data_IF_359607201999
#
_entry.id   IF_359607201999
#
_cell.length_a   1.000
_cell.length_b   1.000
_cell.length_c   1.000
_cell.angle_alpha   90.00
_cell.angle_beta   90.00
_cell.angle_gamma   90.00
#
_symmetry.space_group_name_H-M   'P 1'
#
loop_
_entity.id
_entity.type
_entity.pdbx_description
1 polymer ?
#
# COMPACT_ATOMS: atom_id res chain seq x y z
N UNK A 1 19.99 -36.87 -3.54
CA UNK A 1 20.70 -35.57 -4.27
C UNK A 1 21.69 -35.13 -3.33
N UNK A 2 22.64 -34.91 -3.74
CA UNK A 2 23.65 -34.48 -3.83
C UNK A 2 23.57 -33.43 -2.73
N UNK A 3 24.05 -32.89 -1.82
CA UNK A 3 24.12 -31.71 -1.43
C UNK A 3 25.69 -31.26 -2.06
N UNK A 4 25.62 -29.97 -2.37
CA UNK A 4 26.63 -29.01 -2.99
C UNK A 4 27.23 -28.59 -1.77
N UNK A 5 28.39 -29.53 -1.64
CA UNK A 5 29.64 -29.22 -1.06
C UNK A 5 30.06 -27.78 -1.17
N UNK A 6 29.85 -26.91 -0.42
CA UNK A 6 30.13 -25.31 -0.35
C UNK A 6 29.08 -24.29 0.29
N UNK A 7 28.15 -24.70 0.23
CA UNK A 7 26.70 -23.53 0.54
C UNK A 7 26.29 -23.80 1.69
N UNK A 8 26.81 -22.72 3.18
CA UNK A 8 25.54 -22.54 4.39
C UNK A 8 24.61 -23.11 4.45
N UNK A 9 24.09 -23.68 4.59
CA UNK A 9 22.64 -23.68 5.31
C UNK A 9 21.55 -22.86 5.45
N UNK A 10 20.47 -22.81 4.93
CA UNK A 10 19.75 -21.68 4.96
C UNK A 10 19.51 -21.31 6.81
N UNK A 11 19.60 -21.78 7.82
CA UNK A 11 19.50 -22.22 9.36
C UNK A 11 20.60 -21.31 9.54
N UNK A 12 21.87 -21.99 9.34
CA UNK A 12 23.55 -21.40 9.96
C UNK A 12 23.33 -20.15 9.57
N UNK A 13 23.22 -19.78 8.22
CA UNK A 13 22.97 -18.28 7.81
C UNK A 13 22.31 -17.29 8.76
N UNK A 14 21.07 -17.64 8.78
CA UNK A 14 20.43 -16.73 9.76
C UNK A 14 21.12 -16.70 11.60
N UNK A 15 21.86 -17.94 11.65
CA UNK A 15 22.24 -17.88 13.41
C UNK A 15 23.31 -17.17 13.28
N UNK A 16 24.26 -17.48 12.00
CA UNK A 16 25.38 -16.68 11.87
C UNK A 16 25.35 -14.93 12.10
N UNK A 17 24.44 -14.46 11.38
CA UNK A 17 24.15 -13.11 11.08
C UNK A 17 23.30 -12.71 12.02
N UNK A 18 23.14 -13.24 13.22
CA UNK A 18 22.38 -12.70 14.64
C UNK A 18 20.95 -13.10 14.49
N UNK A 19 20.63 -14.14 14.27
CA UNK A 19 19.46 -14.23 14.45
C UNK A 19 19.13 -15.16 15.98
N UNK A 20 20.13 -15.40 16.68
CA UNK A 20 20.10 -15.65 18.25
C UNK A 20 20.51 -14.43 18.54
N UNK A 21 20.28 -13.18 18.31
CA UNK A 21 20.72 -12.36 19.39
C UNK A 21 19.30 -11.52 18.78
N UNK A 22 18.44 -11.51 18.71
CA UNK A 22 17.28 -10.95 18.57
C UNK A 22 17.03 -9.72 17.17
N UNK A 23 18.20 -10.09 16.20
CA UNK A 23 18.60 -9.18 15.28
C UNK A 23 18.70 -9.62 13.69
N UNK A 24 18.02 -10.69 13.23
CA UNK A 24 17.57 -10.67 12.10
C UNK A 24 18.48 -10.01 11.00
N UNK A 25 18.77 -10.24 10.22
CA UNK A 25 19.41 -9.46 9.00
C UNK A 25 18.47 -9.17 8.20
N UNK A 26 18.73 -8.26 7.34
CA UNK A 26 17.55 -7.66 6.38
C UNK A 26 17.38 -8.51 5.31
N UNK A 27 16.14 -8.39 4.67
CA UNK A 27 16.12 -9.04 3.44
C UNK A 27 16.93 -9.29 2.53
N UNK A 28 17.39 -8.00 1.94
CA UNK A 28 18.54 -7.56 0.76
C UNK A 28 19.69 -8.67 1.63
N UNK A 29 20.40 -8.11 2.37
CA UNK A 29 21.10 -8.75 2.90
C UNK A 29 21.33 -10.25 3.21
N UNK A 30 20.26 -10.54 3.20
CA UNK A 30 19.83 -12.03 3.35
C UNK A 30 19.48 -13.23 2.10
N UNK A 31 18.98 -12.22 1.06
CA UNK A 31 18.81 -12.57 -0.25
C UNK A 31 20.58 -13.26 -0.53
N UNK A 32 21.58 -12.17 -0.45
CA UNK A 32 22.35 -11.75 -1.06
C UNK A 32 23.71 -13.01 -0.96
N UNK A 33 23.91 -13.28 0.61
CA UNK A 33 24.09 -13.83 1.68
C UNK A 33 23.96 -15.68 1.12
N UNK A 34 22.93 -15.67 0.94
CA UNK A 34 22.05 -17.20 0.65
C UNK A 34 22.33 -17.77 -0.71
N UNK A 35 22.54 -16.88 -2.04
CA UNK A 35 22.39 -17.08 -3.06
C UNK A 35 24.01 -16.78 -3.47
N UNK A 36 24.99 -16.16 -3.28
CA UNK A 36 26.21 -15.94 -3.69
C UNK A 36 27.03 -16.98 -3.55
N UNK A 37 28.21 -17.04 -4.66
CA UNK A 37 29.04 -17.81 -4.91
C UNK A 37 30.45 -17.23 -4.68
N UNK A 38 30.97 -17.79 -3.33
CA UNK A 38 31.98 -16.86 -3.25
C UNK A 38 31.75 -15.69 -2.58
N UNK A 39 31.77 -14.36 -3.11
CA UNK A 39 31.13 -12.93 -2.38
C UNK A 39 30.68 -12.20 -3.80
N UNK A 40 30.08 -12.88 -4.83
CA UNK A 40 29.65 -12.78 -5.70
C UNK A 40 28.04 -13.49 -6.24
N UNK A 41 26.96 -13.07 -6.68
CA UNK A 41 25.93 -13.51 -7.03
C UNK A 41 26.18 -13.51 -8.79
N UNK A 42 26.34 -15.14 -8.86
CA UNK A 42 27.25 -15.61 -10.09
C UNK A 42 25.63 -15.76 -11.29
N UNK A 43 23.87 -16.01 -10.80
CA UNK A 43 23.62 -16.11 -11.32
C UNK A 43 22.44 -14.34 -11.98
N UNK A 44 22.31 -14.58 -13.23
CA UNK A 44 21.69 -13.45 -13.03
C UNK A 44 19.98 -13.22 -12.75
N UNK A 45 19.42 -14.28 -13.16
CA UNK A 45 18.19 -14.54 -11.59
C UNK A 45 18.30 -14.11 -10.37
N UNK A 46 19.01 -14.65 -9.75
CA UNK A 46 19.59 -13.74 -8.65
C UNK A 46 19.98 -12.20 -8.46
N UNK A 47 20.83 -12.24 -9.61
CA UNK A 47 20.71 -10.44 -9.44
C UNK A 47 19.99 -9.57 -9.38
N UNK A 48 19.16 -9.95 -10.23
CA UNK A 48 17.71 -9.36 -10.49
C UNK A 48 16.95 -8.80 -9.29
N UNK A 49 16.11 -10.31 -8.78
CA UNK A 49 15.79 -10.39 -7.75
C UNK A 49 16.58 -9.63 -6.64
N UNK A 50 17.80 -9.58 -6.14
CA UNK A 50 18.71 -8.96 -5.48
C UNK A 50 18.54 -7.59 -5.70
N UNK A 51 18.84 -6.80 -6.74
CA UNK A 51 18.45 -5.46 -7.25
C UNK A 51 16.27 -4.89 -7.36
N UNK A 52 15.88 -5.92 -7.60
CA UNK A 52 14.35 -5.39 -7.19
C UNK A 52 14.57 -5.31 -5.68
N UNK A 53 14.31 -6.39 -5.19
CA UNK A 53 14.15 -6.72 -3.70
C UNK A 53 14.92 -5.09 -2.41
N UNK A 54 15.80 -4.40 -3.31
CA UNK A 54 16.90 -3.34 -2.82
C UNK A 54 16.62 -2.13 -3.34
N UNK A 55 15.35 -2.16 -4.58
CA UNK A 55 14.68 -1.14 -5.14
C UNK A 55 13.57 -0.93 -4.42
N UNK A 56 12.72 -1.49 -4.12
CA UNK A 56 11.65 -1.48 -3.54
C UNK A 56 11.51 -1.11 -2.11
N UNK A 57 12.83 -1.77 -1.33
CA UNK A 57 13.17 -1.12 0.50
C UNK A 57 13.70 0.32 0.33
N UNK A 58 14.09 0.86 -0.78
CA UNK A 58 14.70 2.07 -1.21
C UNK A 58 13.24 3.17 -1.46
N UNK A 59 12.27 2.40 -2.33
CA UNK A 59 11.68 3.50 -2.32
C UNK A 59 10.28 3.58 -1.56
N UNK A 60 10.24 2.89 -0.88
CA UNK A 60 9.56 2.57 0.70
C UNK A 60 9.70 1.88 1.67
N UNK A 61 10.89 2.51 2.49
CA UNK A 61 11.49 1.87 3.70
C UNK A 61 10.63 1.57 4.89
N UNK A 62 9.93 1.77 4.40
CA UNK A 62 8.35 1.84 5.85
C UNK A 62 7.76 0.24 5.68
N UNK A 63 8.14 -0.20 4.36
CA UNK A 63 7.34 -1.24 3.77
C UNK A 63 7.61 -2.36 4.59
N UNK A 64 6.20 -3.32 5.17
CA UNK A 64 6.72 -4.57 5.48
C UNK A 64 7.50 -5.54 4.69
N UNK A 65 8.44 -6.23 5.46
CA UNK A 65 8.97 -7.12 4.59
C UNK A 65 8.44 -8.32 3.75
N UNK A 66 7.63 -8.68 4.03
CA UNK A 66 6.59 -9.65 3.44
C UNK A 66 5.70 -9.19 2.11
N UNK A 67 5.70 -8.02 2.22
CA UNK A 67 4.99 -7.08 1.17
C UNK A 67 6.19 -6.78 -0.09
N UNK A 68 7.57 -6.34 0.42
CA UNK A 68 8.45 -6.39 -0.51
C UNK A 68 8.54 -7.90 -1.14
N UNK A 69 8.17 -8.42 -0.41
CA UNK A 69 8.66 -10.23 -1.32
C UNK A 69 7.50 -10.93 -2.16
N UNK A 70 6.15 -10.04 -1.79
CA UNK A 70 4.97 -10.49 -2.27
C UNK A 70 5.38 -9.65 -3.89
N UNK A 71 5.84 -8.63 -3.52
CA UNK A 71 6.09 -7.67 -5.12
C UNK A 71 7.34 -8.25 -5.86
N UNK A 72 8.46 -8.37 -4.94
CA UNK A 72 9.18 -9.44 -5.95
C UNK A 72 9.23 -10.91 -6.20
N UNK A 73 8.52 -11.67 -5.59
CA UNK A 73 8.31 -12.96 -5.98
C UNK A 73 7.15 -13.41 -6.26
N UNK A 74 6.11 -12.79 -6.31
CA UNK A 74 4.53 -13.10 -6.01
C UNK A 74 3.71 -13.67 -5.33
N UNK A 75 2.66 -13.85 -5.04
CA UNK A 75 1.92 -14.10 -3.95
C UNK A 75 2.56 -15.56 -3.24
N UNK A 76 2.94 -15.42 -2.02
CA UNK A 76 3.35 -16.51 -0.85
C UNK A 76 2.15 -17.13 0.22
N UNK A 77 1.49 -17.74 -1.32
CA UNK A 77 0.83 -18.93 -0.67
C UNK A 77 1.26 -20.42 -0.27
N UNK A 78 2.05 -20.29 -0.49
CA UNK A 78 2.86 -22.35 -0.18
C UNK A 78 3.07 -22.33 1.09
N UNK A 79 3.64 -23.77 1.75
CA UNK A 79 3.88 -23.37 3.01
C UNK A 79 5.30 -23.08 3.24
N UNK A 80 5.87 -22.05 2.68
CA UNK A 80 7.22 -21.65 2.84
C UNK A 80 7.17 -19.75 2.51
N UNK A 81 8.22 -18.94 2.35
CA UNK A 81 7.99 -18.25 1.69
C UNK A 81 9.66 -18.31 1.33
N UNK A 82 8.99 -17.17 -0.29
CA UNK A 82 10.35 -17.36 -1.13
C UNK A 82 11.29 -16.54 -0.29
N UNK A 83 13.12 -17.26 -0.47
CA UNK A 83 14.19 -16.01 -0.02
C UNK A 83 14.37 -16.90 1.44
N UNK A 84 12.98 -17.40 2.42
CA UNK A 84 13.41 -17.36 3.52
C UNK A 84 13.59 -19.17 3.76
N UNK A 85 13.29 -19.96 2.76
CA UNK A 85 13.45 -21.29 2.96
C UNK A 85 12.39 -22.05 3.24
N UNK A 86 12.68 -23.07 3.01
CA UNK A 86 11.22 -23.98 4.18
C UNK A 86 10.89 -23.76 5.46
N UNK A 87 11.49 -23.02 6.29
CA UNK A 87 11.09 -23.07 7.47
C UNK A 87 10.43 -21.69 8.53
N UNK A 88 10.44 -20.85 7.31
CA UNK A 88 9.55 -19.86 7.73
C UNK A 88 8.50 -19.61 6.89
N UNK A 89 7.31 -19.94 7.48
CA UNK A 89 5.43 -19.70 6.69
C UNK A 89 5.38 -18.32 6.65
N UNK A 90 4.37 -18.18 5.70
CA UNK A 90 3.90 -16.40 5.88
C UNK A 90 3.18 -16.11 7.05
N UNK A 91 2.38 -17.11 7.82
CA UNK A 91 1.88 -16.67 8.70
C UNK A 91 3.06 -16.19 10.21
N UNK A 92 4.25 -16.33 9.95
CA UNK A 92 5.49 -15.92 10.82
C UNK A 92 5.77 -14.48 10.75
N UNK A 93 5.69 -14.19 9.10
CA UNK A 93 5.68 -12.87 9.17
C UNK A 93 4.98 -11.36 8.81
N UNK A 94 3.47 -12.21 8.02
CA UNK A 94 2.27 -11.60 8.48
C UNK A 94 1.45 -11.71 9.19
N UNK A 95 1.57 -12.22 10.06
CA UNK A 95 1.08 -12.51 11.57
C UNK A 95 -0.15 -13.38 11.03
N UNK A 96 -1.16 -13.63 12.19
CA UNK A 96 -2.37 -14.59 11.46
C UNK A 96 -3.27 -13.27 10.90
N UNK A 97 -3.77 -14.15 9.41
CA UNK A 97 -5.01 -14.00 8.46
C UNK A 97 -5.86 -13.18 9.44
N UNK A 98 -6.47 -12.30 8.82
CA UNK A 98 -8.00 -12.23 9.95
C UNK A 98 -8.99 -12.92 9.30
N UNK A 99 -9.76 -13.32 10.61
CA UNK A 99 -11.06 -14.14 10.03
C UNK A 99 -12.10 -13.64 8.93
N UNK A 100 -12.87 -14.55 8.65
CA UNK A 100 -13.50 -14.57 7.94
C UNK A 100 -14.67 -13.42 8.44
N UNK A 101 -14.70 -14.15 9.46
CA UNK A 101 -15.83 -13.13 10.26
C UNK A 101 -15.89 -11.71 10.77
N UNK A 102 -14.11 -11.34 10.60
CA UNK A 102 -13.77 -9.90 11.00
C UNK A 102 -13.76 -9.26 9.99
N UNK A 103 -13.72 -9.70 9.20
CA UNK A 103 -14.02 -9.23 7.41
C UNK A 103 -15.16 -8.94 6.94
N UNK A 104 -15.99 -9.84 7.12
CA UNK A 104 -17.07 -9.45 7.35
C UNK A 104 -17.84 -7.87 7.59
N UNK A 105 -18.00 -8.50 9.43
CA UNK A 105 -17.73 -7.22 9.98
C UNK A 105 -17.53 -6.10 9.23
N UNK A 106 -15.66 -5.93 9.43
CA UNK A 106 -15.54 -4.43 8.47
C UNK A 106 -16.03 -4.44 7.29
N UNK A 107 -16.12 -5.42 6.65
CA UNK A 107 -17.18 -4.81 5.02
C UNK A 107 -18.83 -3.93 5.57
N UNK A 108 -19.58 -4.61 6.07
CA UNK A 108 -20.59 -4.60 6.70
C UNK A 108 -20.75 -2.95 7.42
N UNK A 109 -19.39 -2.48 8.07
CA UNK A 109 -19.35 -1.67 8.96
C UNK A 109 -18.95 -0.21 7.69
N UNK A 110 -18.07 -0.53 7.02
CA UNK A 110 -17.38 0.16 5.90
C UNK A 110 -18.98 1.10 5.05
N UNK A 111 -19.66 -0.55 4.58
CA UNK A 111 -21.37 -0.53 3.88
C UNK A 111 -22.08 0.86 4.36
N UNK A 112 -22.05 0.85 5.75
CA UNK A 112 -23.14 1.90 6.96
C UNK A 112 -22.61 2.94 6.39
N UNK A 113 -20.98 2.86 6.60
CA UNK A 113 -20.43 4.29 6.61
C UNK A 113 -20.96 4.98 5.00
N UNK A 114 -20.45 4.16 4.12
CA UNK A 114 -20.75 5.10 2.98
C UNK A 114 -21.95 5.06 2.59
N UNK A 115 -22.96 4.55 2.70
CA UNK A 115 -24.69 5.09 2.83
C UNK A 115 -24.82 6.14 3.59
N UNK A 116 -24.40 6.39 4.92
CA UNK A 116 -24.29 7.76 5.71
C UNK A 116 -23.81 8.67 4.52
N UNK A 117 -22.43 8.68 4.27
CA UNK A 117 -21.68 9.75 3.57
C UNK A 117 -22.21 10.00 2.24
N UNK A 118 -22.80 8.86 1.56
CA UNK A 118 -23.65 9.30 0.21
C UNK A 118 -25.06 10.39 0.21
N UNK A 119 -25.94 10.06 1.93
CA UNK A 119 -26.64 11.24 1.85
C UNK A 119 -26.24 11.97 2.63
N UNK A 120 -25.01 12.51 2.75
CA UNK A 120 -24.31 13.66 3.52
C UNK A 120 -24.29 14.44 2.13
N UNK A 121 -24.10 13.46 1.15
CA UNK A 121 -23.18 14.14 -0.11
C UNK A 121 -24.66 14.80 -0.65
N UNK A 122 -25.69 14.08 -1.19
CA UNK A 122 -26.76 14.22 -1.78
C UNK A 122 -27.68 15.75 -0.70
N UNK A 123 -27.40 15.74 -0.08
CA UNK A 123 -28.15 16.69 1.27
C UNK A 123 -27.06 18.20 1.04
N UNK A 124 -25.58 17.68 0.33
CA UNK A 124 -24.92 19.34 0.43
C UNK A 124 -25.07 19.55 -1.29
N UNK A 125 -25.17 18.86 -1.62
CA UNK A 125 -25.26 18.87 -3.41
C UNK A 125 -26.83 20.04 -3.39
N UNK A 126 -28.00 19.02 -2.67
CA UNK A 126 -29.48 19.95 -2.67
C UNK A 126 -29.05 21.78 -1.83
N UNK A 127 -28.50 22.11 -0.98
CA UNK A 127 -27.91 22.86 -0.21
C UNK A 127 -27.27 23.96 -1.68
N UNK A 128 -26.47 23.35 -2.25
CA UNK A 128 -25.90 23.67 -3.08
C UNK A 128 -26.92 24.80 -4.41
N UNK A 129 -27.35 23.46 -4.89
CA UNK A 129 -28.32 23.87 -5.94
C UNK A 129 -29.61 24.92 -5.17
N UNK A 130 -30.00 25.25 -4.40
CA UNK A 130 -30.68 25.97 -3.63
C UNK A 130 -30.06 27.32 -3.72
N UNK A 131 -28.64 27.12 -3.12
CA UNK A 131 -27.82 28.80 -2.91
C UNK A 131 -27.96 28.87 -4.04
N UNK A 132 -27.22 28.65 -4.79
CA UNK A 132 -27.01 29.31 -6.76
C UNK A 132 -28.22 29.53 -7.08
N UNK A 133 -29.45 29.02 -6.52
CA UNK A 133 -30.34 29.67 -7.23
C UNK A 133 -30.78 31.25 -6.55
N UNK A 134 -30.94 31.04 -5.54
CA UNK A 134 -31.10 32.15 -4.57
C UNK A 134 -30.10 33.57 -5.30
N UNK A 135 -28.26 33.07 -5.24
CA UNK A 135 -27.72 33.87 -5.81
C UNK A 135 -28.27 34.59 -7.25
N UNK A 136 -28.47 33.44 -8.11
CA UNK A 136 -28.97 34.22 -9.37
C UNK A 136 -30.08 34.95 -9.32
N UNK A 137 -31.27 34.92 -8.24
CA UNK A 137 -32.48 35.51 -7.82
C UNK A 137 -31.79 37.17 -7.37
N UNK A 138 -30.73 36.90 -6.52
CA UNK A 138 -30.18 38.22 -6.30
C UNK A 138 -29.72 39.05 -7.12
N UNK A 139 -28.12 38.38 -8.07
CA UNK A 139 -28.17 39.16 -8.98
C UNK A 139 -28.96 39.76 -10.27
N UNK A 140 -30.37 38.86 -10.22
CA UNK A 140 -30.62 39.65 -11.38
C UNK A 140 -31.50 41.06 -10.55
N UNK A 141 -31.92 40.63 -9.66
CA UNK A 141 -32.50 42.32 -9.02
C UNK A 141 -31.12 43.23 -8.48
N UNK A 142 -30.30 42.46 -8.43
CA UNK A 142 -29.53 43.83 -8.80
C UNK A 142 -29.20 44.43 -9.75
N UNK A 143 -29.23 43.46 -10.56
CA UNK A 143 -29.03 43.78 -12.54
C UNK A 143 -30.42 44.97 -13.00
N UNK A 144 -31.10 44.67 -12.29
CA UNK A 144 -32.51 45.17 -12.90
C UNK A 144 -32.41 46.33 -12.32
N UNK A 145 -31.90 46.96 -10.96
CA UNK A 145 -32.17 48.18 -10.18
C UNK A 145 -31.08 48.87 -10.76
N UNK A 146 -29.41 48.26 -10.98
CA UNK A 146 -29.01 49.11 -12.05
C UNK A 146 -29.35 49.45 -13.26
N UNK A 147 -30.24 48.89 -14.30
CA UNK A 147 -30.90 49.16 -15.25
C UNK A 147 -31.66 50.52 -14.93
N UNK A 148 -32.08 49.89 -13.91
CA UNK A 148 -33.45 51.12 -13.68
C UNK A 148 -32.68 52.73 -12.93
N UNK A 149 -31.95 52.36 -12.37
CA UNK A 149 -30.78 53.91 -12.15
C UNK A 149 -30.37 54.27 -13.44
N UNK A 150 -29.69 53.45 -14.64
CA UNK A 150 -28.98 53.87 -15.19
C UNK A 150 -30.42 55.12 -16.84
N UNK A 151 -31.35 54.18 -16.63
CA UNK A 151 -32.69 54.48 -17.57
C UNK A 151 -32.95 56.20 -16.68
N UNK A 152 -32.95 56.25 -15.67
CA UNK A 152 -33.32 56.98 -14.60
C UNK A 152 -32.18 58.80 -15.22
N UNK A 153 -31.00 58.10 -15.29
CA UNK A 153 -29.98 59.18 -15.44
C UNK A 153 -30.00 59.35 -17.03
N UNK A 154 -30.49 58.78 -17.78
CA UNK A 154 -30.32 59.01 -19.25
C UNK A 154 -30.90 60.03 -20.17
N UNK A 155 -32.05 60.53 -19.43
CA UNK A 155 -33.05 61.17 -20.27
C UNK A 155 -33.07 62.50 -19.70
N UNK A 156 -31.67 63.07 -19.89
CA UNK A 156 -31.25 64.48 -19.44
C UNK A 156 -30.53 64.75 -20.66
#
# INVERSE_FOLDING_TARGET
MLQRTGSKPFRQIKYDMGGSSGNPPSLEKFWFDTHKTGNILDKPETVEKHEMIKKKIQENPEMEVFDVIEECFGRQNKGYVTGYGGSIKPKDLRGPLPNRFDLEMKLKQAGKVNEVLLGRIEHVEEENRTFAARLNEVEAKFEGKFQAILDAFGDE
#
